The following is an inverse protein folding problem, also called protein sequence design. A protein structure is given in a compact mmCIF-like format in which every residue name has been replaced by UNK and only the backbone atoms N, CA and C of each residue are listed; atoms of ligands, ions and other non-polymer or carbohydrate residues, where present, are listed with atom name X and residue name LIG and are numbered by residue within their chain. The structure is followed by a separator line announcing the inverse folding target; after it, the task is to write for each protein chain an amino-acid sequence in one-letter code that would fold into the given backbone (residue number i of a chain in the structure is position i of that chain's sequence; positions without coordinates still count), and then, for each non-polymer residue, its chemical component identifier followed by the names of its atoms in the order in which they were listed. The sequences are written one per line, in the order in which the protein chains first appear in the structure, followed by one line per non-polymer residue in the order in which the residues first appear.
data_IF_284931085466
#
_entry.id   IF_284931085466
#
_cell.length_a   1.000
_cell.length_b   1.000
_cell.length_c   1.000
_cell.angle_alpha   90.00
_cell.angle_beta   90.00
_cell.angle_gamma   90.00
#
_symmetry.space_group_name_H-M   'P 1'
#
loop_
_entity.id
_entity.type
_entity.pdbx_description
1 polymer ?
#
# COMPACT_ATOMS: atom_id res chain seq x y z
N UNK A 1 -1.91 -26.33 -14.86
CA UNK A 1 -1.09 -26.03 -14.27
C UNK A 1 -0.46 -26.61 -13.25
N UNK A 2 1.54 -26.86 -12.87
CA UNK A 2 1.77 -27.53 -11.68
C UNK A 2 1.41 -26.56 -10.83
N UNK A 3 1.04 -26.92 -9.64
CA UNK A 3 0.96 -26.03 -8.33
C UNK A 3 2.05 -26.55 -7.31
N UNK A 4 3.09 -25.65 -7.00
CA UNK A 4 3.50 -26.14 -6.03
C UNK A 4 3.01 -25.58 -4.31
N UNK A 5 3.56 -26.74 -3.51
CA UNK A 5 3.11 -25.84 -1.98
C UNK A 5 3.79 -25.65 -0.97
N UNK A 6 3.99 -24.55 -1.08
CA UNK A 6 4.98 -23.65 -0.10
C UNK A 6 4.92 -24.00 1.75
N UNK A 7 5.69 -24.25 2.36
CA UNK A 7 5.32 -24.60 3.61
C UNK A 7 6.36 -23.49 4.12
N UNK A 8 6.12 -22.71 5.12
CA UNK A 8 6.46 -21.74 6.01
C UNK A 8 6.85 -21.80 7.21
N UNK A 9 7.50 -22.59 8.30
CA UNK A 9 7.24 -22.53 9.64
C UNK A 9 8.48 -22.16 10.18
N UNK A 10 7.68 -21.30 11.50
CA UNK A 10 8.19 -20.38 12.14
C UNK A 10 8.20 -21.14 13.31
N UNK A 11 9.32 -20.69 14.65
CA UNK A 11 9.13 -20.83 15.74
C UNK A 11 7.42 -21.00 16.62
N UNK A 12 6.55 -20.22 16.13
CA UNK A 12 4.73 -20.43 16.71
C UNK A 12 3.99 -20.53 15.49
N UNK A 13 4.22 -21.11 14.35
CA UNK A 13 3.24 -21.44 13.02
C UNK A 13 3.92 -21.88 11.86
N UNK A 14 3.11 -23.10 11.25
CA UNK A 14 3.25 -22.91 9.79
C UNK A 14 2.36 -22.44 9.14
N UNK A 15 2.49 -22.00 8.23
CA UNK A 15 1.84 -21.23 7.05
C UNK A 15 2.16 -22.20 5.90
N UNK A 16 0.88 -22.55 5.36
CA UNK A 16 1.12 -23.38 4.29
C UNK A 16 0.29 -22.57 3.19
N UNK A 17 0.83 -22.37 1.84
CA UNK A 17 0.23 -22.16 0.16
C UNK A 17 0.86 -22.35 -0.57
N UNK A 18 -0.21 -22.51 -2.03
CA UNK A 18 -0.05 -22.75 -3.41
C UNK A 18 0.66 -22.07 -4.10
N UNK A 19 1.40 -22.15 -4.86
CA UNK A 19 1.82 -20.90 -5.74
C UNK A 19 2.34 -21.47 -7.22
N UNK A 20 2.37 -21.33 -8.47
CA UNK A 20 3.37 -21.76 -9.39
C UNK A 20 4.23 -22.76 -9.47
N UNK A 21 4.33 -23.63 -9.45
CA UNK A 21 5.54 -24.62 -9.85
C UNK A 21 6.62 -23.73 -10.21
N UNK A 22 6.82 -22.53 -11.71
CA UNK A 22 7.71 -21.45 -11.85
C UNK A 22 8.54 -20.84 -11.09
N UNK A 23 7.04 -20.22 -10.20
CA UNK A 23 7.50 -19.17 -9.07
C UNK A 23 8.01 -19.72 -7.76
N UNK A 24 8.22 -21.00 -7.61
CA UNK A 24 7.90 -21.39 -6.23
C UNK A 24 9.64 -21.05 -5.55
N UNK A 25 11.03 -21.16 -6.48
CA UNK A 25 11.75 -20.91 -6.08
C UNK A 25 11.88 -19.50 -6.01
N UNK A 26 11.56 -18.55 -6.62
CA UNK A 26 11.49 -17.08 -6.44
C UNK A 26 10.73 -16.84 -4.78
N UNK A 27 9.35 -17.28 -4.36
CA UNK A 27 8.94 -17.17 -3.56
C UNK A 27 9.72 -17.61 -2.25
N UNK A 28 10.05 -18.97 -2.34
CA UNK A 28 11.17 -19.41 -1.78
C UNK A 28 12.13 -18.56 -0.99
N UNK A 29 13.06 -17.93 -2.09
CA UNK A 29 14.09 -17.28 -1.72
C UNK A 29 13.68 -15.80 -1.00
N UNK A 30 12.55 -14.97 -1.16
CA UNK A 30 12.00 -13.90 -1.34
C UNK A 30 11.69 -14.35 -0.04
N UNK A 31 11.39 -14.85 0.49
CA UNK A 31 10.24 -15.40 1.71
C UNK A 31 11.82 -15.55 3.12
N UNK A 32 12.71 -16.23 2.80
CA UNK A 32 13.72 -16.81 3.53
C UNK A 32 14.43 -15.64 3.65
N UNK A 33 14.91 -14.58 2.37
CA UNK A 33 15.77 -13.33 2.55
C UNK A 33 15.00 -12.22 3.66
N UNK A 34 13.63 -12.05 3.73
CA UNK A 34 12.84 -10.94 4.31
C UNK A 34 12.93 -11.87 5.54
N UNK A 35 12.76 -12.85 6.07
CA UNK A 35 12.71 -13.73 7.65
C UNK A 35 14.52 -13.23 7.95
N UNK A 36 15.17 -13.20 7.33
CA UNK A 36 16.55 -13.17 7.97
C UNK A 36 16.95 -11.58 7.36
N UNK A 37 15.88 -10.39 7.61
CA UNK A 37 16.37 -8.77 7.05
C UNK A 37 17.55 -8.82 6.22
N UNK A 38 17.23 -9.47 5.05
CA UNK A 38 18.31 -9.11 4.06
C UNK A 38 17.46 -8.73 2.84
N UNK A 39 16.65 -8.57 3.14
CA UNK A 39 16.03 -7.73 1.74
C UNK A 39 15.23 -6.48 1.87
N UNK A 40 15.87 -5.65 1.66
CA UNK A 40 15.40 -4.29 1.51
C UNK A 40 14.43 -3.72 0.25
N UNK A 41 13.79 -3.95 1.33
CA UNK A 41 12.10 -3.70 0.08
C UNK A 41 12.89 -2.68 -0.71
N UNK A 42 13.27 -3.01 -1.42
CA UNK A 42 13.26 -1.51 -2.93
C UNK A 42 12.30 -2.29 -3.88
N UNK A 43 11.24 -0.95 -3.43
CA UNK A 43 10.34 -0.37 -4.13
C UNK A 43 10.61 -0.51 -5.80
N UNK A 44 9.27 -1.11 -6.26
CA UNK A 44 10.16 -1.68 -7.86
C UNK A 44 10.44 0.08 -7.81
N UNK A 45 11.23 0.22 -8.70
CA UNK A 45 11.54 2.03 -8.79
C UNK A 45 10.82 2.03 -10.65
N UNK A 46 9.89 2.47 -10.34
CA UNK A 46 8.47 3.44 -11.27
C UNK A 46 9.87 4.55 -11.69
N UNK A 47 9.93 4.50 -13.30
CA UNK A 47 10.73 5.34 -13.99
C UNK A 47 10.69 6.39 -13.40
N UNK A 48 11.69 7.50 -13.32
CA UNK A 48 11.45 8.66 -12.63
C UNK A 48 11.13 9.50 -13.17
N UNK A 49 9.47 9.88 -12.83
CA UNK A 49 8.57 10.84 -13.17
C UNK A 49 9.80 11.73 -11.82
N UNK A 50 9.97 13.26 -12.51
CA UNK A 50 10.72 14.12 -12.10
C UNK A 50 10.10 14.38 -10.36
N UNK A 51 11.36 14.21 -9.49
CA UNK A 51 11.08 14.61 -8.38
C UNK A 51 9.67 15.85 -7.98
N UNK A 52 8.75 15.60 -7.27
CA UNK A 52 8.44 17.16 -6.79
C UNK A 52 8.93 18.05 -5.53
N UNK A 53 9.03 19.49 -6.19
CA UNK A 53 9.99 20.68 -5.48
C UNK A 53 9.23 20.49 -3.99
N UNK A 54 9.75 20.94 -3.13
CA UNK A 54 9.09 21.03 -1.87
C UNK A 54 7.72 21.71 -1.99
N UNK A 55 6.65 21.23 -0.70
CA UNK A 55 5.49 21.45 -1.10
C UNK A 55 4.74 22.65 -1.19
N UNK A 56 4.70 23.12 -2.29
CA UNK A 56 3.41 23.73 -2.60
C UNK A 56 2.70 23.65 -1.60
N UNK A 57 2.09 24.82 -0.72
CA UNK A 57 0.43 24.40 0.26
C UNK A 57 -0.96 24.34 -0.67
N UNK A 58 -0.75 24.55 -2.18
CA UNK A 58 -1.88 24.56 -2.60
C UNK A 58 -2.28 23.33 -3.27
N UNK A 59 -1.37 21.95 -3.76
CA UNK A 59 -2.24 20.63 -4.54
C UNK A 59 -2.51 20.18 -3.03
N UNK A 60 -2.74 19.92 -1.97
CA UNK A 60 -2.74 19.26 -0.60
C UNK A 60 -4.30 19.74 -0.33
N UNK A 61 -4.53 20.62 -0.70
CA UNK A 61 -6.24 21.23 -0.32
C UNK A 61 -7.31 20.41 -1.38
N UNK A 62 -6.83 20.06 -2.85
CA UNK A 62 -7.58 19.23 -4.18
C UNK A 62 -7.71 17.84 -3.34
N UNK A 63 -5.91 17.23 -2.78
CA UNK A 63 -5.76 15.90 -2.50
C UNK A 63 -6.48 16.01 -1.49
N UNK A 64 -6.74 16.25 -0.33
CA UNK A 64 -7.20 16.57 0.64
C UNK A 64 -8.92 16.29 0.72
N UNK A 65 -9.42 17.14 -0.23
CA UNK A 65 -10.80 16.98 -0.63
C UNK A 65 -11.50 15.62 -1.58
N UNK A 66 -10.08 15.10 -2.32
CA UNK A 66 -10.53 13.25 -2.84
C UNK A 66 -10.01 12.55 -1.97
N UNK A 67 -9.26 12.78 -0.63
CA UNK A 67 -9.51 11.86 -0.12
C UNK A 67 -10.92 11.99 1.31
N UNK A 68 -10.92 12.58 1.48
CA UNK A 68 -12.46 12.82 2.06
C UNK A 68 -13.72 12.14 1.42
N UNK A 69 -13.63 12.66 -0.59
CA UNK A 69 -14.87 11.94 -0.90
C UNK A 69 -14.38 9.90 -1.03
N UNK A 70 -13.19 9.80 -0.68
CA UNK A 70 -13.00 8.34 -1.03
C UNK A 70 -13.42 7.75 0.53
N UNK A 71 -13.46 8.74 1.16
CA UNK A 71 -13.92 8.11 3.00
C UNK A 71 -15.57 7.99 3.22
N UNK A 72 -16.20 8.99 2.38
CA UNK A 72 -17.39 9.07 2.13
C UNK A 72 -18.01 8.27 1.76
N UNK A 73 -17.14 7.68 0.41
CA UNK A 73 -17.35 6.43 -0.45
C UNK A 73 -17.41 5.27 -0.22
N UNK A 74 -16.31 5.16 1.03
CA UNK A 74 -16.32 3.76 1.52
C UNK A 74 -17.16 3.95 2.79
N UNK A 75 -18.51 4.67 2.85
CA UNK A 75 -19.11 4.77 4.30
C UNK A 75 -18.44 5.22 5.43
N UNK A 76 -17.51 5.44 5.86
CA UNK A 76 -16.67 5.92 7.16
C UNK A 76 -16.79 7.24 7.47
N UNK A 77 -17.28 8.11 6.31
CA UNK A 77 -17.60 9.32 7.13
C UNK A 77 -19.22 9.11 6.29
N UNK A 78 -20.19 10.15 7.13
CA UNK A 78 -21.42 10.75 6.85
C UNK A 78 -21.17 11.93 6.45
N UNK A 79 -22.50 12.16 5.32
CA UNK A 79 -22.27 13.33 4.54
C UNK A 79 -22.28 14.84 5.43
N UNK A 80 -22.96 15.04 6.93
CA UNK A 80 -22.73 15.72 7.68
C UNK A 80 -20.80 16.14 8.01
N UNK A 81 -20.36 15.02 8.72
CA UNK A 81 -19.21 15.26 8.57
C UNK A 81 -17.97 15.58 7.41
N UNK A 82 -18.24 15.13 6.14
CA UNK A 82 -17.97 15.24 4.51
C UNK A 82 -17.99 16.90 4.77
N UNK A 83 -19.22 17.20 4.73
CA UNK A 83 -19.45 18.79 4.25
C UNK A 83 -18.64 19.75 5.61
N UNK A 84 -18.51 19.51 6.34
CA UNK A 84 -17.84 20.82 7.90
C UNK A 84 -16.85 20.12 7.54
N UNK A 85 -16.20 18.84 7.09
CA UNK A 85 -14.47 19.18 7.03
C UNK A 85 -14.11 19.73 5.47
N UNK A 86 -14.65 19.45 4.56
CA UNK A 86 -14.86 20.43 3.23
C UNK A 86 -14.93 21.82 3.37
N UNK A 87 -15.68 22.05 4.28
CA UNK A 87 -16.01 23.67 4.36
C UNK A 87 -15.02 24.29 4.87
N UNK A 88 -14.32 23.18 6.12
CA UNK A 88 -13.36 23.70 6.77
C UNK A 88 -12.15 23.66 5.87
N UNK A 89 -11.87 22.98 5.21
CA UNK A 89 -10.85 22.96 4.47
C UNK A 89 -10.76 23.80 2.82
N UNK A 90 -11.65 24.26 2.57
CA UNK A 90 -11.64 25.20 1.77
C UNK A 90 -11.45 26.48 2.43
N UNK A 91 -12.09 26.88 3.76
CA UNK A 91 -11.98 28.07 4.21
C UNK A 91 -10.69 28.54 4.58
N UNK A 92 -10.05 27.07 5.09
CA UNK A 92 -8.21 27.34 4.88
C UNK A 92 -7.46 27.51 3.92
N UNK A 93 -8.08 27.95 2.46
CA UNK A 93 -7.77 28.67 1.34
C UNK A 93 -7.44 30.05 1.86
#
# INVERSE_FOLDING_TARGET
MLNTLVSIITSGNTIDFRVSHAEATAVKTVVTDLILGKYDVVAPAVPAAAQPAPPTVQPEIHDQLQKLASLRDSGILTDEEFTAKKAELLARL
#
